data_IF_929415114235
#
_entry.id   IF_929415114235
#
_cell.length_a   1.000
_cell.length_b   1.000
_cell.length_c   1.000
_cell.angle_alpha   90.00
_cell.angle_beta   90.00
_cell.angle_gamma   90.00
#
_symmetry.space_group_name_H-M   'P 1'
#
loop_
_entity.id
_entity.type
_entity.pdbx_description
1 polymer ?
#
# COMPACT_ATOMS: atom_id res chain seq x y z
N UNK A 1 8.04 5.32 -15.16
CA UNK A 1 8.96 5.75 -14.05
C UNK A 1 8.82 4.41 -12.53
N UNK A 2 9.88 3.66 -11.99
CA UNK A 2 9.43 2.91 -10.81
C UNK A 2 9.70 3.20 -9.58
N UNK A 3 9.02 2.62 -8.87
CA UNK A 3 8.96 3.06 -7.24
C UNK A 3 9.01 1.86 -6.73
N UNK A 4 10.22 1.85 -5.70
CA UNK A 4 10.98 0.59 -5.11
C UNK A 4 10.27 0.82 -3.99
N UNK A 5 9.24 -0.13 -2.88
CA UNK A 5 8.67 -0.27 -2.51
C UNK A 5 9.32 -1.66 -1.00
N UNK A 6 9.41 -1.26 -0.36
CA UNK A 6 9.82 -2.32 0.57
C UNK A 6 8.76 -3.40 1.02
N UNK A 7 7.54 -2.78 1.16
CA UNK A 7 6.71 -3.86 1.52
C UNK A 7 6.26 -4.68 0.37
N UNK A 8 6.06 -4.07 -0.82
CA UNK A 8 5.22 -4.70 -1.83
C UNK A 8 6.17 -5.36 -3.18
N UNK A 9 7.26 -4.56 -2.94
CA UNK A 9 8.15 -4.50 -3.79
C UNK A 9 7.98 -3.27 -5.11
N UNK A 10 8.03 -3.85 -6.40
CA UNK A 10 7.95 -2.70 -7.21
C UNK A 10 6.97 -2.10 -7.79
N UNK A 11 6.53 -1.04 -7.83
CA UNK A 11 5.78 -0.16 -8.81
C UNK A 11 5.82 0.23 -9.98
N UNK A 12 5.57 0.24 -10.75
CA UNK A 12 5.65 0.70 -12.59
C UNK A 12 4.49 1.97 -12.81
N UNK A 13 5.14 3.04 -12.50
CA UNK A 13 4.52 4.47 -13.28
C UNK A 13 4.57 4.00 -14.87
N UNK A 14 3.77 4.13 -15.35
CA UNK A 14 3.88 4.10 -17.01
C UNK A 14 2.50 5.23 -17.68
N UNK A 15 3.27 6.24 -18.59
CA UNK A 15 2.46 7.17 -19.27
C UNK A 15 3.19 7.66 -20.70
N UNK A 16 2.82 7.83 -21.63
CA UNK A 16 2.97 7.99 -22.46
C UNK A 16 4.05 9.78 -22.81
N UNK A 17 3.43 10.69 -22.18
CA UNK A 17 3.62 11.82 -22.28
C UNK A 17 3.98 12.39 -20.69
N UNK A 18 4.91 12.50 -20.25
CA UNK A 18 5.94 12.24 -18.99
C UNK A 18 4.72 12.10 -17.72
N UNK A 19 5.58 11.90 -16.40
CA UNK A 19 5.05 11.41 -15.54
C UNK A 19 4.11 12.52 -14.66
N UNK A 20 2.81 12.38 -14.24
CA UNK A 20 2.22 13.91 -12.89
C UNK A 20 2.42 13.13 -12.27
N UNK A 21 1.96 13.68 -11.14
CA UNK A 21 1.98 13.32 -9.73
C UNK A 21 0.73 12.73 -9.43
N UNK A 22 -0.50 12.79 -9.98
CA UNK A 22 -2.05 12.13 -10.41
C UNK A 22 -1.53 10.80 -10.82
N UNK A 23 -0.61 10.75 -11.43
CA UNK A 23 -0.36 9.26 -12.40
C UNK A 23 0.48 8.05 -11.11
N UNK A 24 1.22 8.75 -10.52
CA UNK A 24 1.94 8.48 -9.09
C UNK A 24 1.42 7.66 -8.60
N UNK A 25 0.18 8.45 -7.50
CA UNK A 25 -0.50 8.73 -6.64
C UNK A 25 -1.65 7.41 -6.61
N UNK A 26 -2.00 7.59 -8.31
CA UNK A 26 -2.80 6.49 -8.55
C UNK A 26 -2.23 5.21 -8.79
N UNK A 27 -0.97 5.11 -9.48
CA UNK A 27 -0.18 3.63 -9.50
C UNK A 27 -0.05 3.08 -7.81
N UNK A 28 0.62 3.82 -6.81
CA UNK A 28 0.74 3.30 -5.50
C UNK A 28 -0.87 3.00 -4.71
N UNK A 29 -1.78 3.60 -4.99
CA UNK A 29 -3.08 3.07 -4.62
C UNK A 29 -3.32 1.83 -5.16
N UNK A 30 -3.62 1.52 -6.55
CA UNK A 30 -3.63 0.73 -7.17
C UNK A 30 -2.64 -0.25 -6.84
N UNK A 31 -1.67 -0.34 -6.50
CA UNK A 31 -0.74 -1.36 -5.84
C UNK A 31 -0.70 -2.20 -4.58
N UNK A 32 -1.26 -1.21 -3.93
CA UNK A 32 -2.03 -0.91 -2.50
C UNK A 32 -3.41 -1.80 -2.52
N UNK A 33 -4.39 -1.40 -3.53
CA UNK A 33 -5.92 -1.62 -3.00
C UNK A 33 -5.98 -3.16 -3.75
N UNK A 34 -5.24 -4.36 -3.74
CA UNK A 34 -5.22 -5.35 -4.29
C UNK A 34 -5.06 -6.16 -3.00
N UNK A 35 -5.94 -7.42 -3.58
CA UNK A 35 -6.22 -8.23 -2.46
C UNK A 35 -4.47 -8.99 -2.05
N UNK A 36 -4.55 -9.47 -0.52
CA UNK A 36 -3.19 -10.13 -0.20
C UNK A 36 -3.47 -11.45 -1.17
N UNK A 37 -2.72 -11.89 -1.77
CA UNK A 37 -2.04 -13.15 -2.12
C UNK A 37 -1.61 -14.43 -1.05
N UNK A 38 -1.89 -15.69 -1.77
CA UNK A 38 -1.28 -16.49 -0.03
C UNK A 38 0.25 -16.30 0.20
N UNK A 39 1.16 -16.20 -0.97
CA UNK A 39 2.19 -15.99 -1.41
C UNK A 39 2.95 -14.60 -0.59
N UNK A 40 2.04 -13.93 -0.06
CA UNK A 40 1.98 -12.56 0.38
C UNK A 40 2.33 -12.27 1.92
N UNK A 41 1.38 -13.62 2.56
CA UNK A 41 0.94 -13.76 3.74
C UNK A 41 2.49 -13.30 4.51
N UNK A 42 2.12 -12.58 5.67
CA UNK A 42 3.36 -12.85 6.66
C UNK A 42 3.48 -13.50 7.36
N UNK A 43 4.78 -14.03 8.35
CA UNK A 43 4.74 -15.36 8.65
C UNK A 43 4.29 -14.94 10.21
N UNK A 44 4.50 -14.10 10.49
CA UNK A 44 3.52 -13.32 11.39
C UNK A 44 2.61 -12.27 11.46
N UNK A 45 1.42 -12.23 11.60
CA UNK A 45 -0.21 -11.75 11.36
C UNK A 45 -0.32 -10.26 12.25
N UNK A 46 0.08 -10.87 13.43
CA UNK A 46 -0.33 -9.83 14.58
C UNK A 46 -0.89 -8.25 14.30
N UNK A 47 0.40 -7.70 13.85
CA UNK A 47 -0.38 -6.56 13.48
C UNK A 47 -1.04 -6.29 12.45
N UNK A 48 -0.85 -6.99 11.15
CA UNK A 48 -1.18 -7.08 10.30
C UNK A 48 -3.09 -7.21 10.45
N UNK A 49 -3.45 -7.99 11.04
CA UNK A 49 -4.55 -8.45 11.74
C UNK A 49 -5.13 -7.19 12.09
N UNK A 50 -4.81 -6.63 13.40
CA UNK A 50 -5.37 -5.33 13.84
C UNK A 50 -5.08 -4.17 12.78
N UNK A 51 -4.52 -3.83 11.70
CA UNK A 51 -4.79 -3.05 10.68
C UNK A 51 -5.85 -3.45 10.04
N UNK A 52 -5.66 -4.53 9.50
CA UNK A 52 -7.30 -5.45 8.78
C UNK A 52 -8.49 -5.11 9.80
N UNK A 53 -8.51 -4.84 10.45
CA UNK A 53 -9.85 -4.61 11.86
C UNK A 53 -10.02 -3.43 12.01
N UNK A 54 -9.13 -2.72 12.19
CA UNK A 54 -9.02 -1.63 11.97
C UNK A 54 -9.84 -0.52 10.98
N UNK A 55 -8.76 -0.75 9.60
CA UNK A 55 -9.22 -0.21 8.41
C UNK A 55 -10.81 -0.91 8.23
N UNK A 56 -11.28 -1.74 8.55
CA UNK A 56 -12.46 -2.49 8.79
C UNK A 56 -13.59 -1.43 9.24
N UNK A 57 -13.16 -1.43 10.84
CA UNK A 57 -13.99 -0.29 11.46
C UNK A 57 -14.25 1.19 11.23
N UNK A 58 -12.88 1.55 10.51
CA UNK A 58 -12.67 3.08 9.63
C UNK A 58 -14.09 3.61 8.76
N UNK A 59 -14.13 2.27 7.99
CA UNK A 59 -15.14 1.76 7.24
C UNK A 59 -16.59 2.17 7.03
N UNK A 60 -17.06 3.29 7.85
CA UNK A 60 -18.34 3.34 8.00
C UNK A 60 -19.23 3.36 6.47
N UNK A 61 -18.58 3.28 5.84
CA UNK A 61 -19.13 3.47 4.46
C UNK A 61 -19.32 2.22 3.29
N UNK A 62 -18.26 1.56 3.64
CA UNK A 62 -18.45 0.08 3.08
C UNK A 62 -19.00 -0.88 2.64
N UNK A 63 -19.41 -1.21 1.85
CA UNK A 63 -20.19 -2.13 1.28
C UNK A 63 -20.48 -3.19 2.40
N UNK A 64 -21.59 -4.32 2.28
CA UNK A 64 -21.45 -5.91 2.99
C UNK A 64 -20.50 -6.31 2.43
N UNK A 65 -20.55 -6.21 1.06
CA UNK A 65 -19.54 -7.07 -0.30
C UNK A 65 -17.99 -6.58 0.23
N UNK A 66 -17.57 -5.34 0.77
CA UNK A 66 -16.48 -5.00 0.86
C UNK A 66 -16.01 -5.20 2.42
N UNK A 67 -16.70 -5.46 3.17
CA UNK A 67 -16.50 -6.34 4.10
C UNK A 67 -16.26 -7.37 4.66
N UNK A 68 -16.94 -8.21 3.65
CA UNK A 68 -16.66 -9.61 3.22
C UNK A 68 -14.85 -9.75 2.37
N UNK A 69 -14.86 -8.66 2.07
CA UNK A 69 -13.58 -8.71 1.21
C UNK A 69 -12.14 -8.85 2.01
N UNK A 70 -11.25 -9.49 2.15
CA UNK A 70 -10.29 -10.15 2.81
C UNK A 70 -9.28 -8.97 3.09
N UNK A 71 -7.60 -9.57 4.19
CA UNK A 71 -6.87 -8.38 3.89
C UNK A 71 -6.45 -8.33 2.03
N UNK A 72 -5.97 -6.51 1.89
CA UNK A 72 -5.01 -6.56 1.18
C UNK A 72 -4.03 -5.53 1.56
N UNK A 73 -2.90 -5.36 0.60
CA UNK A 73 -1.60 -4.76 0.03
C UNK A 73 -1.41 -3.67 1.24
N UNK A 74 -2.19 -3.12 1.32
CA UNK A 74 -2.72 -1.85 1.91
C UNK A 74 -2.53 -2.70 3.93
N UNK A 75 -3.03 -3.59 4.39
CA UNK A 75 -2.93 -3.72 5.30
C UNK A 75 -1.34 -4.39 5.72
N UNK A 76 -0.26 -4.65 5.11
CA UNK A 76 0.42 -4.80 5.37
C UNK A 76 1.70 -3.87 5.57
N UNK A 77 1.18 -2.31 5.76
CA UNK A 77 1.54 -1.02 6.15
C UNK A 77 1.19 -1.50 7.45
N UNK A 78 0.63 -2.47 8.40
CA UNK A 78 1.03 -2.10 9.73
C UNK A 78 -0.05 -0.93 10.56
N UNK A 79 -1.39 -0.62 10.14
CA UNK A 79 -1.48 0.64 9.89
C UNK A 79 -1.51 2.11 9.79
N UNK A 80 -0.39 2.04 9.04
CA UNK A 80 0.31 3.27 8.07
C UNK A 80 -1.25 3.30 7.19
N UNK A 81 -1.58 4.73 7.20
CA UNK A 81 -2.35 5.24 6.06
C UNK A 81 -1.81 6.23 5.20
N UNK A 82 -0.28 6.46 5.29
CA UNK A 82 0.41 7.53 4.20
C UNK A 82 1.90 7.27 4.37
N UNK A 83 2.11 7.61 3.53
CA UNK A 83 3.36 7.34 2.75
C UNK A 83 4.05 8.37 2.87
N UNK A 84 5.21 8.75 3.62
CA UNK A 84 5.81 10.40 3.55
C UNK A 84 6.46 10.85 2.82
N UNK A 85 7.22 10.40 1.52
CA UNK A 85 7.45 10.52 0.39
C UNK A 85 8.27 9.57 -0.06
N UNK A 86 8.43 10.68 -1.39
CA UNK A 86 9.63 9.47 -2.88
C UNK A 86 10.83 10.27 -2.42
N UNK A 87 11.74 9.39 -2.43
CA UNK A 87 13.04 9.78 -2.48
C UNK A 87 13.73 9.20 -3.92
N UNK A 88 14.39 10.03 -4.68
CA UNK A 88 15.03 9.76 -5.84
C UNK A 88 16.47 8.79 -5.49
N UNK A 89 16.24 7.70 -6.07
CA UNK A 89 17.64 6.74 -5.54
C UNK A 89 18.30 5.87 -7.01
N UNK A 90 19.01 7.21 -7.50
CA UNK A 90 19.95 6.46 -8.49
C UNK A 90 18.56 7.39 -10.10
N UNK A 91 18.44 5.71 -11.15
CA UNK A 91 17.30 5.94 -11.75
C UNK A 91 16.13 5.15 -11.41
N UNK A 92 15.91 5.11 -9.95
CA UNK A 92 14.12 5.10 -9.55
C UNK A 92 14.05 5.58 -8.42
N UNK A 93 13.11 5.32 -8.01
CA UNK A 93 12.34 5.63 -6.72
C UNK A 93 11.98 5.01 -5.72
N UNK A 94 12.14 6.13 -4.37
CA UNK A 94 11.67 4.98 -3.18
C UNK A 94 10.51 5.54 -2.64
N UNK A 95 9.34 4.53 -2.36
CA UNK A 95 9.00 5.18 -1.09
C UNK A 95 9.00 4.85 -0.01
N UNK A 96 8.99 5.83 1.03
CA UNK A 96 9.66 5.86 2.09
C UNK A 96 8.19 6.04 3.09
N UNK A 97 8.11 5.24 4.37
CA UNK A 97 7.19 5.12 5.11
C UNK A 97 8.20 5.20 6.61
N UNK A 98 7.70 6.20 7.60
CA UNK A 98 7.97 6.05 8.88
C UNK A 98 8.03 5.08 9.86
N UNK A 99 8.90 4.52 10.41
CA UNK A 99 8.93 3.74 11.53
C UNK A 99 8.58 4.49 12.86
N UNK A 100 7.22 4.54 12.93
CA UNK A 100 6.77 5.47 14.23
C UNK A 100 6.55 4.04 15.24
N UNK A 101 7.05 3.75 15.91
CA UNK A 101 6.96 2.90 17.16
C UNK A 101 6.10 3.60 18.13
N UNK A 102 4.60 3.15 17.94
CA UNK A 102 3.47 3.13 19.08
C UNK A 102 3.29 1.98 19.75
#
# INVERSE_FOLDING_TARGET
MVIQCPEIGEITVKRSLGVRCVDVFTAIYDAYHVHLRRDELPRNMGRHVEAFEKRREDDRRSTEAERKEGMRRVDLLRGKQIFDGLSRCGKDWKLEFYAYDF
#
